data_IF_893503462702
#
_entry.id   IF_893503462702
#
_cell.length_a   1.000
_cell.length_b   1.000
_cell.length_c   1.000
_cell.angle_alpha   90.00
_cell.angle_beta   90.00
_cell.angle_gamma   90.00
#
_symmetry.space_group_name_H-M   'P 1'
#
loop_
_entity.id
_entity.type
_entity.pdbx_description
1 polymer ?
#
# COMPACT_ATOMS: atom_id res chain seq x y z
N UNK A 1 -18.00 22.42 -12.49
CA UNK A 1 -18.71 21.94 -12.64
C UNK A 1 -18.75 20.86 -12.70
N UNK A 2 -18.43 19.63 -11.56
CA UNK A 2 -17.76 18.59 -11.24
C UNK A 2 -18.94 17.52 -11.87
N UNK A 3 -18.55 16.50 -12.82
CA UNK A 3 -19.64 15.59 -13.20
C UNK A 3 -19.31 14.41 -12.23
N UNK A 4 -20.75 14.48 -12.04
CA UNK A 4 -21.34 13.48 -10.81
C UNK A 4 -21.40 11.95 -11.67
N UNK A 5 -20.27 11.10 -12.61
CA UNK A 5 -20.70 10.04 -13.07
C UNK A 5 -20.00 9.49 -12.31
N UNK A 6 -19.58 9.40 -11.30
CA UNK A 6 -18.67 8.40 -10.47
C UNK A 6 -19.53 7.03 -9.26
N UNK A 7 -21.17 7.55 -9.42
CA UNK A 7 -21.75 6.57 -8.65
C UNK A 7 -21.90 5.19 -9.47
N UNK A 8 -21.07 4.35 -9.73
CA UNK A 8 -21.34 3.37 -9.61
C UNK A 8 -21.23 2.56 -8.36
N UNK A 9 -22.81 1.51 -8.15
CA UNK A 9 -22.78 1.05 -7.11
C UNK A 9 -21.84 -0.30 -7.15
N UNK A 10 -20.33 0.38 -5.81
CA UNK A 10 -19.72 -0.54 -5.11
C UNK A 10 -19.48 -1.76 -5.13
N UNK A 11 -20.95 -1.96 -4.69
CA UNK A 11 -21.71 -3.09 -4.11
C UNK A 11 -21.17 -4.42 -5.10
N UNK A 12 -21.75 -4.50 -6.17
CA UNK A 12 -21.48 -5.04 -7.62
C UNK A 12 -20.19 -6.63 -7.88
N UNK A 13 -18.98 -5.38 -6.86
CA UNK A 13 -17.70 -6.33 -7.33
C UNK A 13 -16.51 -6.73 -6.31
N UNK A 14 -17.51 -6.16 -5.24
CA UNK A 14 -17.00 -6.45 -3.62
C UNK A 14 -17.62 -7.21 -2.78
N UNK A 15 -17.13 -8.87 -2.33
CA UNK A 15 -17.66 -9.40 -1.64
C UNK A 15 -17.54 -9.42 -0.30
N UNK A 16 -17.80 -8.88 0.63
CA UNK A 16 -17.54 -8.82 2.19
C UNK A 16 -17.43 -10.40 2.62
N UNK A 17 -16.63 -10.75 3.68
CA UNK A 17 -16.66 -11.74 4.35
C UNK A 17 -17.58 -11.80 5.21
N UNK A 18 -18.09 -13.40 5.03
CA UNK A 18 -19.82 -13.43 5.55
C UNK A 18 -19.04 -14.05 7.27
N UNK A 19 -18.58 -13.87 8.02
CA UNK A 19 -17.64 -13.96 8.88
C UNK A 19 -17.13 -13.08 9.81
N UNK A 20 -17.12 -11.49 8.85
CA UNK A 20 -16.94 -10.66 9.57
C UNK A 20 -18.14 -9.63 9.73
N UNK A 21 -19.08 -10.29 9.11
CA UNK A 21 -20.58 -9.38 9.90
C UNK A 21 -20.80 -8.60 11.19
N UNK A 22 -20.56 -7.27 11.13
CA UNK A 22 -20.86 -6.50 12.38
C UNK A 22 -19.55 -6.82 13.46
N UNK A 23 -18.54 -7.21 13.00
CA UNK A 23 -16.93 -7.35 13.94
C UNK A 23 -16.73 -5.75 13.63
N UNK A 24 -15.93 -4.79 14.70
CA UNK A 24 -15.09 -3.56 13.97
C UNK A 24 -13.99 -4.74 13.93
N UNK A 25 -13.35 -3.35 12.82
CA UNK A 25 -11.63 -3.73 11.94
C UNK A 25 -11.00 -3.68 13.52
N UNK A 26 -10.04 -4.73 13.15
CA UNK A 26 -8.77 -4.76 14.94
C UNK A 26 -7.62 -5.24 13.75
N UNK A 27 -6.50 -4.87 14.53
CA UNK A 27 -5.11 -5.67 14.10
C UNK A 27 -4.86 -6.80 15.10
N UNK A 28 -4.42 -7.81 14.27
CA UNK A 28 -3.83 -9.09 15.12
C UNK A 28 -2.61 -8.68 15.37
N UNK A 29 -1.89 -9.77 16.46
CA UNK A 29 -0.72 -9.59 16.59
C UNK A 29 0.64 -9.82 15.55
N UNK A 30 1.19 -8.83 15.78
CA UNK A 30 2.29 -9.06 14.51
C UNK A 30 3.11 -10.37 14.17
N UNK A 31 2.65 -11.20 13.77
CA UNK A 31 4.16 -12.17 13.34
C UNK A 31 3.91 -12.62 11.97
N UNK A 32 4.87 -11.85 11.28
CA UNK A 32 5.07 -11.49 9.19
C UNK A 32 6.11 -12.84 9.29
N UNK A 33 5.30 -13.31 7.93
CA UNK A 33 6.80 -14.43 7.54
C UNK A 33 7.68 -13.31 6.18
N UNK A 34 8.92 -13.63 7.14
CA UNK A 34 10.03 -13.28 5.93
C UNK A 34 10.24 -13.74 4.61
N UNK A 35 10.67 -13.58 3.59
CA UNK A 35 11.31 -13.69 2.53
C UNK A 35 12.34 -13.21 2.15
N UNK A 36 13.65 -13.86 1.96
CA UNK A 36 15.04 -12.99 1.90
C UNK A 36 14.82 -12.81 -0.13
N UNK A 37 15.20 -11.74 -0.54
CA UNK A 37 15.52 -11.14 -1.88
C UNK A 37 16.91 -11.15 -2.44
N UNK A 38 17.78 -11.11 -0.92
CA UNK A 38 19.14 -11.08 -1.57
C UNK A 38 19.56 -9.52 -1.37
N UNK A 39 20.87 -9.09 -1.35
CA UNK A 39 21.73 -7.85 -1.10
C UNK A 39 21.39 -7.25 0.12
N UNK A 40 20.78 -7.88 1.14
CA UNK A 40 20.65 -7.33 2.49
C UNK A 40 19.30 -6.73 2.07
N UNK A 41 18.33 -6.96 1.06
CA UNK A 41 16.67 -6.58 0.71
C UNK A 41 15.77 -8.56 1.27
N UNK A 42 14.83 -7.69 1.86
CA UNK A 42 13.88 -8.87 2.38
C UNK A 42 12.37 -8.20 2.31
N UNK A 43 11.65 -8.80 2.10
CA UNK A 43 9.93 -8.87 2.56
C UNK A 43 9.37 -9.67 3.45
N UNK A 44 8.74 -8.92 4.05
CA UNK A 44 7.77 -9.68 5.13
C UNK A 44 5.92 -9.34 5.16
N UNK A 45 5.53 -10.90 4.86
CA UNK A 45 3.97 -10.81 4.81
C UNK A 45 3.26 -11.72 5.44
N UNK A 46 2.24 -10.97 6.15
CA UNK A 46 1.18 -11.45 6.81
C UNK A 46 -0.21 -11.16 5.99
N UNK A 47 -1.07 -12.63 5.79
CA UNK A 47 -2.52 -12.53 5.70
C UNK A 47 -3.04 -12.13 6.53
N UNK A 48 -4.40 -11.14 6.46
CA UNK A 48 -5.38 -10.41 7.42
C UNK A 48 -4.96 -10.38 8.80
N UNK A 49 -3.62 -9.59 8.55
CA UNK A 49 -3.70 -8.58 9.83
C UNK A 49 -4.67 -7.99 9.98
N UNK A 50 -5.52 -7.22 9.38
CA UNK A 50 -6.29 -6.57 9.84
C UNK A 50 -7.70 -7.31 9.24
N UNK A 51 -8.26 -7.78 10.46
CA UNK A 51 -9.43 -8.67 10.75
C UNK A 51 -10.53 -7.64 10.21
N UNK A 52 -11.67 -8.15 9.97
CA UNK A 52 -12.88 -7.40 9.66
C UNK A 52 -12.65 -6.20 8.89
N UNK A 53 -12.10 -5.83 8.55
CA UNK A 53 -11.26 -4.89 7.25
C UNK A 53 -12.25 -4.72 6.35
N UNK A 54 -13.26 -5.00 6.01
CA UNK A 54 -14.65 -4.41 5.19
C UNK A 54 -14.92 -2.54 5.60
N UNK A 55 -15.36 -2.65 6.82
CA UNK A 55 -15.54 -1.37 7.52
C UNK A 55 -14.49 -0.37 6.88
N UNK A 56 -13.30 -0.83 7.73
CA UNK A 56 -12.67 -0.02 7.03
C UNK A 56 -12.18 0.34 5.96
N UNK A 57 -12.34 -0.35 4.69
CA UNK A 57 -12.22 -0.18 3.62
C UNK A 57 -13.52 0.99 3.24
N UNK A 58 -14.59 0.78 3.19
CA UNK A 58 -15.82 1.58 3.35
C UNK A 58 -15.51 2.86 3.16
N UNK A 59 -15.11 3.16 4.69
CA UNK A 59 -14.90 4.67 5.03
C UNK A 59 -13.87 5.40 4.59
N UNK A 60 -12.69 4.45 4.26
CA UNK A 60 -11.51 5.03 3.47
C UNK A 60 -11.74 5.39 2.18
N UNK A 61 -12.29 4.62 1.51
CA UNK A 61 -13.16 4.73 0.01
C UNK A 61 -13.99 6.16 -0.19
N UNK A 62 -14.56 6.34 1.13
CA UNK A 62 -16.34 7.50 1.10
C UNK A 62 -15.46 8.65 1.95
N UNK A 63 -14.47 8.68 2.93
CA UNK A 63 -14.24 9.59 3.51
C UNK A 63 -13.07 10.02 2.63
N UNK A 64 -11.75 9.35 2.63
CA UNK A 64 -11.00 10.40 2.06
C UNK A 64 -10.62 11.23 0.89
N UNK A 65 -10.00 12.30 0.72
CA UNK A 65 -9.95 13.18 0.06
C UNK A 65 -9.71 12.85 -1.36
N UNK A 66 -9.70 12.00 -2.05
CA UNK A 66 -8.91 11.25 -3.26
C UNK A 66 -8.57 12.17 -3.98
N UNK A 67 -7.35 12.26 -4.24
CA UNK A 67 -6.77 13.51 -5.73
C UNK A 67 -6.48 12.58 -6.80
N UNK A 68 -6.99 12.90 -8.20
CA UNK A 68 -6.30 12.66 -9.33
C UNK A 68 -4.76 13.45 -9.45
N UNK A 69 -4.31 12.76 -10.02
CA UNK A 69 -2.55 13.57 -9.71
C UNK A 69 -2.44 13.35 -11.42
N UNK A 70 -1.58 14.19 -12.02
CA UNK A 70 -1.16 14.18 -13.09
C UNK A 70 0.08 14.67 -13.02
N UNK A 71 1.34 13.82 -13.72
CA UNK A 71 2.87 13.65 -14.01
C UNK A 71 3.16 14.13 -15.05
N UNK A 72 4.43 15.32 -15.05
CA UNK A 72 4.89 14.76 -16.47
C UNK A 72 5.95 14.16 -16.62
N UNK A 73 5.69 13.02 -17.38
CA UNK A 73 6.57 11.98 -18.18
C UNK A 73 7.19 12.09 -19.30
N UNK A 74 8.46 12.42 -19.96
CA UNK A 74 9.10 12.50 -21.29
C UNK A 74 8.50 13.13 -21.83
N UNK A 75 7.93 14.42 -21.73
CA UNK A 75 7.54 15.70 -22.15
C UNK A 75 6.45 15.77 -22.76
N UNK A 76 5.24 15.05 -21.49
CA UNK A 76 4.15 14.35 -21.60
C UNK A 76 3.16 14.84 -20.58
N UNK A 77 2.13 15.32 -20.26
CA UNK A 77 1.50 15.52 -18.56
C UNK A 77 0.81 13.86 -18.95
N UNK A 78 0.57 13.29 -18.15
CA UNK A 78 0.01 11.80 -17.97
C UNK A 78 -0.54 11.76 -16.84
N UNK A 79 -1.90 10.93 -16.67
CA UNK A 79 -2.45 10.79 -15.71
C UNK A 79 -1.97 9.68 -14.76
N UNK A 80 -1.84 9.86 -13.51
CA UNK A 80 -1.43 9.03 -12.59
C UNK A 80 -2.63 7.93 -12.20
N UNK A 81 -2.46 6.33 -12.81
CA UNK A 81 -3.55 5.85 -13.08
C UNK A 81 -3.62 5.05 -11.59
N UNK A 82 -4.07 6.06 -10.72
CA UNK A 82 -5.16 5.70 -9.65
C UNK A 82 -5.14 7.03 -8.50
N UNK A 83 -5.84 7.27 -7.99
CA UNK A 83 -6.49 7.98 -7.05
C UNK A 83 -4.93 8.03 -5.71
N UNK A 84 -5.09 9.69 -4.84
CA UNK A 84 -4.00 8.76 -4.07
C UNK A 84 -4.08 10.22 -3.05
N UNK A 85 -3.87 9.71 -1.75
CA UNK A 85 -3.87 11.02 -0.87
C UNK A 85 -2.49 10.60 0.05
N UNK A 86 -1.96 12.14 0.43
CA UNK A 86 -1.16 11.53 1.45
C UNK A 86 -1.25 12.77 2.77
N UNK A 87 -0.79 11.67 4.02
CA UNK A 87 -0.43 12.38 5.23
C UNK A 87 0.99 12.75 5.73
N UNK A 88 1.65 13.67 5.82
CA UNK A 88 2.88 14.09 6.47
C UNK A 88 2.84 13.53 7.89
N UNK A 89 4.24 14.24 8.24
CA UNK A 89 4.27 13.83 9.72
C UNK A 89 3.50 14.71 10.55
N UNK A 90 2.63 14.59 11.64
CA UNK A 90 1.79 15.07 12.34
C UNK A 90 0.67 15.08 11.85
N UNK A 91 0.04 15.13 10.35
CA UNK A 91 -1.29 15.13 9.96
C UNK A 91 -1.95 14.27 10.58
N UNK A 92 -3.14 14.40 10.78
CA UNK A 92 -4.54 13.19 11.49
C UNK A 92 -4.61 12.02 10.18
N UNK A 93 -4.63 11.54 10.93
CA UNK A 93 -5.36 9.76 9.46
C UNK A 93 -6.30 9.58 9.62
N UNK A 94 -6.82 9.04 8.83
CA UNK A 94 -8.42 9.18 8.28
C UNK A 94 -9.22 8.19 9.12
N UNK A 95 -8.39 7.20 9.78
CA UNK A 95 -9.16 6.56 10.76
C UNK A 95 -8.02 5.95 11.62
N UNK A 96 -8.66 5.99 13.13
CA UNK A 96 -8.06 5.72 14.22
C UNK A 96 -7.31 4.16 14.17
N UNK A 97 -7.50 3.55 13.34
CA UNK A 97 -6.94 2.01 13.35
C UNK A 97 -5.40 2.21 12.49
N UNK A 98 -5.31 3.25 11.54
CA UNK A 98 -4.26 3.70 10.95
C UNK A 98 -3.45 4.09 11.50
N UNK A 99 -3.49 5.33 12.62
CA UNK A 99 -2.75 5.20 13.54
C UNK A 99 -2.44 4.37 14.47
N UNK A 100 -3.24 3.74 14.95
CA UNK A 100 -2.78 2.39 15.83
C UNK A 100 -2.18 1.05 15.06
N UNK A 101 -2.00 1.07 13.58
CA UNK A 101 -1.09 0.40 12.87
C UNK A 101 0.00 0.85 12.60
N UNK A 102 0.20 2.12 12.46
CA UNK A 102 1.81 2.23 12.71
C UNK A 102 2.53 2.69 13.42
N UNK A 103 1.79 2.58 14.89
CA UNK A 103 2.18 2.83 15.67
C UNK A 103 3.05 1.24 16.08
N UNK A 104 2.04 0.38 16.03
CA UNK A 104 2.37 -1.01 16.65
C UNK A 104 3.44 -1.67 15.49
N UNK A 105 3.80 -0.94 13.97
CA UNK A 105 4.84 -1.32 13.26
C UNK A 105 6.40 -0.68 13.32
N UNK A 106 5.99 0.95 13.68
CA UNK A 106 7.34 0.92 14.49
C UNK A 106 7.67 0.21 15.65
N UNK A 107 6.41 -0.18 16.84
CA UNK A 107 7.58 -0.61 17.84
C UNK A 107 7.83 -2.20 17.24
N UNK A 108 7.23 -2.50 16.12
CA UNK A 108 7.70 -4.15 15.94
C UNK A 108 9.52 -3.91 15.11
N UNK A 109 8.96 -2.92 14.20
CA UNK A 109 10.49 -2.99 13.32
C UNK A 109 11.69 -1.64 13.94
N UNK A 110 11.04 -1.30 14.91
CA UNK A 110 12.46 -0.34 15.56
C UNK A 110 14.24 -1.38 15.96
N UNK A 111 13.63 -1.94 16.04
CA UNK A 111 14.83 -2.70 15.96
C UNK A 111 16.07 -2.97 15.22
N UNK A 112 14.88 -2.62 13.92
CA UNK A 112 15.63 -2.88 12.26
C UNK A 112 15.76 -1.71 11.43
N UNK A 113 14.87 -0.94 11.90
CA UNK A 113 14.44 0.46 10.89
C UNK A 113 15.55 1.59 11.56
N UNK A 114 15.69 1.85 13.19
CA UNK A 114 16.17 2.94 13.82
C UNK A 114 15.26 3.96 14.07
N UNK A 115 14.36 4.07 13.61
CA UNK A 115 13.53 5.19 13.64
C UNK A 115 11.55 4.52 13.52
N UNK A 116 10.91 5.64 13.53
CA UNK A 116 9.33 5.20 13.59
C UNK A 116 8.61 5.37 11.98
N UNK A 117 7.89 4.65 11.78
CA UNK A 117 7.11 5.37 10.61
C UNK A 117 6.04 6.63 10.64
N UNK A 118 6.42 7.50 9.96
CA UNK A 118 6.33 8.84 10.25
C UNK A 118 4.90 9.40 9.51
N UNK A 119 4.92 9.39 7.81
CA UNK A 119 4.14 9.54 7.14
C UNK A 119 3.41 8.50 6.59
N UNK A 120 2.01 8.58 6.05
CA UNK A 120 1.19 7.86 5.29
C UNK A 120 0.91 8.14 4.18
N UNK A 121 0.79 7.24 2.98
CA UNK A 121 0.39 7.20 1.63
C UNK A 121 -0.67 6.55 1.61
N UNK A 122 -1.65 7.21 0.39
CA UNK A 122 -3.33 5.97 0.29
C UNK A 122 -3.28 6.34 -1.13
N UNK A 123 -3.47 4.86 -1.81
CA UNK A 123 -3.48 4.42 -3.10
C UNK A 123 -4.31 3.75 -3.30
N UNK A 124 -6.13 4.21 -3.88
CA UNK A 124 -6.60 3.97 -4.45
C UNK A 124 -6.84 3.36 -5.92
N UNK A 125 -6.98 2.41 -6.12
CA UNK A 125 -7.01 1.39 -7.44
C UNK A 125 -8.47 1.29 -7.95
N UNK A 126 -8.83 2.14 -8.57
CA UNK A 126 -10.25 1.24 -8.74
C UNK A 126 -10.98 0.31 -9.14
N UNK A 127 -10.44 -0.22 -10.22
CA UNK A 127 -10.22 -1.53 -11.03
C UNK A 127 -8.91 -2.09 -11.69
N UNK A 128 -8.41 -2.96 -12.32
CA UNK A 128 -7.82 -3.79 -13.17
C UNK A 128 -6.91 -2.85 -13.96
N UNK A 129 -7.15 -1.98 -13.97
CA UNK A 129 -6.93 -0.25 -15.47
C UNK A 129 -5.73 -0.08 -14.64
N UNK A 130 -5.93 0.63 -13.69
CA UNK A 130 -5.30 1.45 -12.38
C UNK A 130 -3.86 0.39 -12.05
N UNK A 131 -2.98 1.45 -11.54
CA UNK A 131 -1.50 0.64 -11.70
C UNK A 131 -0.41 1.35 -10.95
N UNK A 132 0.91 1.19 -10.43
CA UNK A 132 2.00 1.83 -10.16
C UNK A 132 3.33 0.72 -11.22
N UNK A 133 3.61 2.05 -12.16
CA UNK A 133 4.63 1.43 -12.58
C UNK A 133 6.04 0.83 -11.60
N UNK A 134 6.78 0.31 -12.40
CA UNK A 134 7.91 -0.21 -11.76
C UNK A 134 8.73 0.74 -11.04
N UNK A 135 9.29 0.88 -9.93
CA UNK A 135 9.95 2.08 -9.50
C UNK A 135 10.58 1.39 -7.89
N UNK A 136 11.32 2.21 -7.01
CA UNK A 136 11.72 1.90 -5.80
C UNK A 136 11.12 3.51 -4.83
N UNK A 137 10.88 3.43 -4.10
CA UNK A 137 10.66 4.84 -2.63
C UNK A 137 12.31 4.98 -2.76
N UNK A 138 12.38 5.69 -3.53
CA UNK A 138 13.80 6.51 -3.58
C UNK A 138 14.12 8.01 -3.98
N UNK A 139 13.08 8.72 -3.71
CA UNK A 139 13.02 9.85 -3.65
C UNK A 139 13.36 10.43 -1.75
N UNK A 140 14.59 11.21 -1.73
CA UNK A 140 15.10 11.57 -0.09
C UNK A 140 16.04 10.45 0.11
N UNK A 141 15.35 9.83 1.25
CA UNK A 141 16.79 8.77 1.91
C UNK A 141 16.92 7.77 1.54
N UNK A 142 16.10 7.29 1.31
CA UNK A 142 15.59 5.76 0.43
C UNK A 142 16.37 5.68 -0.51
N UNK A 143 16.84 6.85 -1.45
CA UNK A 143 18.13 6.20 -2.51
C UNK A 143 19.44 5.87 -2.14
N UNK A 144 19.96 6.21 -1.00
CA UNK A 144 21.43 6.07 -0.12
C UNK A 144 21.08 4.98 0.68
N UNK A 145 20.09 5.30 1.50
CA UNK A 145 19.80 4.26 3.18
C UNK A 145 18.63 3.29 3.16
N UNK A 146 19.68 2.34 3.79
CA UNK A 146 18.35 1.58 3.84
C UNK A 146 16.92 1.93 5.14
N UNK A 147 15.43 1.11 4.10
CA UNK A 147 15.20 1.93 4.64
C UNK A 147 13.78 0.82 4.25
N UNK A 148 12.32 1.08 5.18
CA UNK A 148 11.44 0.16 5.35
C UNK A 148 10.40 0.89 4.72
N UNK A 149 9.55 0.10 3.75
CA UNK A 149 7.80 0.66 3.35
C UNK A 149 7.15 -0.65 4.27
N UNK A 150 6.42 -0.14 5.03
CA UNK A 150 5.18 -0.99 5.08
C UNK A 150 3.77 -0.62 4.70
N UNK A 151 3.20 -1.72 4.32
CA UNK A 151 2.16 -1.53 3.30
C UNK A 151 0.52 -2.45 4.01
N UNK A 152 -0.48 -1.69 4.02
CA UNK A 152 -1.74 -2.47 4.45
C UNK A 152 -2.64 -2.52 3.43
N UNK A 153 -3.22 -3.63 3.10
CA UNK A 153 -3.81 -3.76 1.32
C UNK A 153 -5.64 -3.89 2.00
N UNK A 154 -6.41 -3.26 1.55
CA UNK A 154 -7.47 -3.51 1.88
C UNK A 154 -8.71 -3.38 0.67
N UNK A 155 -9.51 -4.24 0.26
CA UNK A 155 -10.16 -4.42 -0.81
C UNK A 155 -9.59 -5.76 -1.79
N UNK A 156 -10.38 -5.11 -3.21
CA UNK A 156 -9.37 -6.46 -4.12
C UNK A 156 -8.42 -6.67 -3.96
N UNK A 157 -8.29 -7.73 -4.63
CA UNK A 157 -6.59 -8.94 -3.95
C UNK A 157 -5.90 -8.45 -5.36
N UNK A 158 -4.40 -7.81 -4.98
CA UNK A 158 -3.66 -7.25 -6.08
C UNK A 158 -2.00 -8.28 -6.22
N UNK A 159 -1.43 -7.84 -7.29
CA UNK A 159 -0.67 -8.84 -6.89
C UNK A 159 1.04 -7.51 -6.92
N UNK A 160 2.03 -7.26 -5.60
CA UNK A 160 2.58 -6.81 -5.70
C UNK A 160 3.89 -7.63 -6.46
N UNK A 161 4.31 -7.22 -7.56
CA UNK A 161 5.48 -7.76 -8.35
C UNK A 161 6.90 -7.12 -8.07
N UNK A 162 7.99 -7.58 -7.75
CA UNK A 162 9.03 -7.34 -7.52
C UNK A 162 10.32 -7.67 -8.23
N UNK A 163 10.99 -6.70 -9.07
CA UNK A 163 12.56 -7.60 -9.61
C UNK A 163 13.78 -6.34 -9.44
N UNK A 164 15.12 -7.41 -9.60
CA UNK A 164 15.97 -7.00 -9.24
C UNK A 164 16.48 -5.41 -10.22
N UNK A 165 16.74 -4.52 -10.29
CA UNK A 165 17.42 -3.66 -11.14
C UNK A 165 18.54 -3.64 -12.28
N UNK A 166 19.33 -4.44 -11.13
CA UNK A 166 20.33 -5.04 -12.04
C UNK A 166 20.01 -6.48 -13.23
N UNK A 167 18.69 -6.80 -13.25
CA UNK A 167 18.40 -7.95 -13.65
C UNK A 167 17.89 -9.11 -12.71
N UNK A 168 17.40 -10.36 -13.22
CA UNK A 168 16.99 -11.43 -12.40
C UNK A 168 15.60 -11.93 -12.62
N UNK A 169 15.50 -12.51 -11.84
CA UNK A 169 14.18 -13.37 -11.35
C UNK A 169 13.62 -12.36 -10.62
N UNK A 170 12.14 -12.21 -11.08
CA UNK A 170 11.00 -11.15 -10.96
C UNK A 170 10.37 -12.11 -9.64
N UNK A 171 10.08 -11.68 -8.76
CA UNK A 171 9.42 -12.67 -7.20
C UNK A 171 8.47 -11.27 -7.33
N UNK A 172 6.64 -12.43 -6.69
CA UNK A 172 5.65 -11.22 -6.12
C UNK A 172 4.33 -12.09 -5.38
N UNK A 173 4.14 -11.15 -4.62
CA UNK A 173 3.21 -11.24 -3.26
C UNK A 173 1.99 -11.10 -3.33
N UNK A 174 0.83 -12.02 -3.56
CA UNK A 174 -0.75 -12.07 -3.51
C UNK A 174 -1.21 -10.84 -2.31
N UNK A 175 -1.71 -9.88 -2.61
CA UNK A 175 -1.99 -9.20 -1.44
C UNK A 175 -3.30 -8.96 -1.69
N UNK A 176 -3.93 -9.41 -0.18
CA UNK A 176 -5.71 -9.75 -0.66
C UNK A 176 -5.61 -8.24 0.87
N UNK A 177 -7.28 -8.79 1.36
CA UNK A 177 -7.95 -8.04 1.94
C UNK A 177 -7.63 -8.17 3.28
N UNK A 178 -7.00 -6.97 3.87
CA UNK A 178 -6.65 -7.29 5.61
C UNK A 178 -4.53 -7.42 5.38
N UNK A 179 -4.38 -7.77 4.28
CA UNK A 179 -2.89 -7.98 4.51
C UNK A 179 -2.13 -7.27 4.49
N UNK A 180 -0.84 -7.26 4.95
CA UNK A 180 0.45 -6.82 5.76
C UNK A 180 1.26 -6.94 4.40
N UNK A 181 1.91 -5.98 4.05
CA UNK A 181 3.46 -6.22 3.52
C UNK A 181 4.10 -5.58 4.00
N UNK A 182 5.49 -5.78 4.39
CA UNK A 182 7.15 -4.34 4.42
C UNK A 182 8.53 -4.90 3.27
N UNK A 183 8.39 -4.54 2.89
CA UNK A 183 9.40 -4.28 2.25
C UNK A 183 10.49 -3.25 2.55
N UNK A 184 12.08 -4.08 3.51
CA UNK A 184 12.89 -3.73 4.11
C UNK A 184 14.24 -4.27 3.80
N UNK A 185 15.04 -3.42 4.66
CA UNK A 185 16.73 -3.68 3.80
C UNK A 185 17.01 -2.81 2.52
N UNK A 186 17.73 -2.94 1.88
CA UNK A 186 18.25 -2.35 1.10
C UNK A 186 17.10 -2.43 -0.09
N UNK A 187 15.82 -3.26 0.05
CA UNK A 187 14.76 -3.46 -1.43
C UNK A 187 14.53 -2.37 -2.04
N UNK A 188 14.25 -1.02 -1.21
CA UNK A 188 14.05 0.34 -1.87
C UNK A 188 15.09 0.73 -2.76
N UNK A 189 16.78 0.24 -2.78
CA UNK A 189 17.88 0.64 -3.78
C UNK A 189 17.86 -0.42 -4.35
N UNK A 190 17.57 -1.72 -4.41
CA UNK A 190 18.37 -2.80 -5.20
C UNK A 190 16.63 -3.53 -6.01
N UNK A 191 15.86 -3.22 -5.60
CA UNK A 191 15.11 -3.48 -6.59
C UNK A 191 13.80 -2.44 -6.34
N UNK A 192 13.11 -2.81 -7.79
CA UNK A 192 12.49 -1.90 -8.14
C UNK A 192 10.31 -2.96 -7.86
N UNK A 193 9.40 -2.44 -7.36
CA UNK A 193 8.25 -2.72 -6.99
C UNK A 193 7.42 -2.01 -7.81
N UNK A 194 6.18 -2.97 -8.43
CA UNK A 194 5.05 -2.60 -8.83
C UNK A 194 3.60 -3.45 -8.83
N UNK A 195 2.34 -2.52 -8.72
CA UNK A 195 1.19 -3.00 -9.02
C UNK A 195 1.27 -2.99 -10.75
N UNK A 196 1.10 -4.14 -11.38
CA UNK A 196 0.90 -4.02 -13.21
C UNK A 196 -0.65 -3.97 -13.09
N UNK A 197 -1.29 -3.38 -14.23
CA UNK A 197 -2.51 -3.47 -14.76
C UNK A 197 -2.87 -5.17 -15.05
N UNK A 198 -4.53 -5.16 -15.00
CA UNK A 198 -4.48 -6.57 -15.25
C UNK A 198 -6.27 -6.62 -16.33
N UNK A 199 -6.48 -7.24 -17.15
CA UNK A 199 -7.49 -7.13 -17.94
C UNK A 199 -8.58 -8.21 -17.06
N UNK A 200 -8.07 -8.73 -16.34
CA UNK A 200 -9.25 -9.34 -15.53
C UNK A 200 -10.23 -8.35 -14.64
N UNK A 201 -11.23 -9.01 -14.53
CA UNK A 201 -12.43 -8.19 -13.56
C UNK A 201 -11.55 -8.21 -12.24
N UNK A 202 -11.72 -7.09 -11.49
CA UNK A 202 -11.56 -6.96 -10.53
C UNK A 202 -11.66 -5.27 -9.69
N UNK A 203 -12.35 -5.74 -8.73
CA UNK A 203 -12.73 -4.62 -7.88
C UNK A 203 -12.00 -3.77 -7.36
N UNK A 204 -12.19 -2.58 -6.56
CA UNK A 204 -11.48 -1.49 -6.09
C UNK A 204 -10.74 -2.31 -4.32
N UNK A 205 -9.71 -1.66 -4.77
CA UNK A 205 -8.65 -1.58 -3.66
C UNK A 205 -8.04 -0.58 -3.05
N UNK A 206 -7.61 -0.24 -1.60
CA UNK A 206 -6.40 0.59 -1.23
C UNK A 206 -5.45 -0.09 -0.28
N UNK A 207 -4.39 0.75 -0.83
CA UNK A 207 -2.68 0.64 -0.73
C UNK A 207 -2.81 1.65 0.58
N UNK A 208 -2.85 1.12 2.02
CA UNK A 208 -2.22 2.29 2.75
C UNK A 208 -0.56 1.90 3.54
N UNK A 209 0.29 3.06 2.61
CA UNK A 209 1.72 2.85 3.18
C UNK A 209 2.29 3.83 3.88
N UNK A 210 2.68 3.17 5.07
CA UNK A 210 3.63 3.78 5.93
C UNK A 210 5.28 3.92 5.85
N UNK A 211 5.80 5.14 5.97
CA UNK A 211 7.33 5.21 5.62
C UNK A 211 7.76 6.14 6.69
N UNK A 212 9.23 6.23 6.72
CA UNK A 212 9.89 6.69 7.92
C UNK A 212 9.86 8.21 7.46
N UNK A 213 10.56 8.89 7.77
CA UNK A 213 10.98 10.63 7.55
C UNK A 213 11.65 10.79 6.44
N UNK A 214 11.59 11.33 5.39
CA UNK A 214 12.02 11.72 4.17
C UNK A 214 12.08 10.73 3.63
N UNK A 215 11.56 9.56 3.13
CA UNK A 215 10.93 8.59 2.13
C UNK A 215 10.42 8.61 1.95
N UNK A 216 9.75 9.41 0.13
CA UNK A 216 8.93 9.19 -0.42
C UNK A 216 9.21 8.24 -2.17
#
# INVERSE_FOLDING_TARGET
MFDHAYARDVSDYYQGSLLDVGAAPALGPLAPRRTVLGDGAWVDVQPGWVGASDDLFLRLESEVAWQAERREMYDRVVDVPRLLCHFGTGDQLPDPLLLEARERLSDHYQPELDERFATAGLCLYRDGRDRVAWHGDRIGRGRSDDTMVAIVSVGAARRLSLRPRGGGRQVGFALGHGDLVVMGGSCQRTWDHAILKTARPVGPRISIQFRPRGVL
#
